data_IF_083115830860
#
_entry.id   IF_083115830860
#
_cell.length_a   1.000
_cell.length_b   1.000
_cell.length_c   1.000
_cell.angle_alpha   90.00
_cell.angle_beta   90.00
_cell.angle_gamma   90.00
#
_symmetry.space_group_name_H-M   'P 1'
#
loop_
_entity.id
_entity.type
_entity.pdbx_description
1 polymer ?
#
# COMPACT_ATOMS: atom_id res chain seq x y z
N UNK A 1 -10.95 -44.07 14.68
CA UNK A 1 -9.89 -43.58 15.59
C UNK A 1 -8.45 -43.95 15.55
N UNK A 2 -7.36 -43.31 14.04
CA UNK A 2 -6.26 -43.74 14.24
C UNK A 2 -5.69 -41.88 13.86
N UNK A 3 -5.07 -41.67 15.17
CA UNK A 3 -4.51 -40.58 14.68
C UNK A 3 -3.04 -40.43 14.03
N UNK A 4 -2.75 -40.17 12.85
CA UNK A 4 -1.72 -39.88 12.02
C UNK A 4 -1.09 -37.94 12.69
N UNK A 5 -0.09 -38.13 13.70
CA UNK A 5 0.54 -37.12 13.79
C UNK A 5 1.36 -36.88 12.61
N UNK A 6 1.22 -35.94 11.33
CA UNK A 6 1.72 -35.16 10.39
C UNK A 6 3.22 -34.62 11.42
N UNK A 7 4.30 -34.97 11.66
CA UNK A 7 5.31 -34.34 12.03
C UNK A 7 6.26 -35.05 11.28
N UNK A 8 6.93 -34.40 9.95
CA UNK A 8 8.05 -35.12 9.30
C UNK A 8 9.50 -34.29 9.84
N UNK A 9 10.15 -35.32 10.26
CA UNK A 9 11.37 -35.16 10.72
C UNK A 9 12.39 -34.92 9.84
N UNK A 10 13.12 -34.12 9.17
CA UNK A 10 13.95 -33.99 8.18
C UNK A 10 15.06 -34.86 8.19
N UNK A 11 15.30 -36.29 7.28
CA UNK A 11 16.51 -37.04 7.58
C UNK A 11 17.65 -36.74 6.33
N UNK A 12 18.58 -35.90 7.41
CA UNK A 12 19.91 -35.90 6.64
C UNK A 12 20.97 -36.02 7.48
N UNK A 13 21.50 -37.03 7.95
CA UNK A 13 22.69 -37.69 7.96
C UNK A 13 22.90 -39.18 7.94
N UNK A 14 23.50 -39.37 7.05
CA UNK A 14 24.39 -41.11 7.05
C UNK A 14 24.38 -41.26 5.25
N UNK A 15 25.12 -40.53 4.92
CA UNK A 15 25.61 -41.17 3.03
C UNK A 15 26.22 -42.02 3.26
N UNK A 16 25.66 -43.62 3.08
CA UNK A 16 26.10 -45.20 2.59
C UNK A 16 27.10 -44.66 1.55
N UNK A 17 28.23 -45.23 1.44
CA UNK A 17 28.72 -45.41 -0.26
C UNK A 17 28.44 -46.70 -0.30
N UNK A 18 28.16 -47.57 -1.52
CA UNK A 18 28.53 -48.25 -2.42
C UNK A 18 29.43 -49.03 -2.56
N UNK A 19 29.97 -50.27 -1.90
CA UNK A 19 31.10 -51.05 -1.89
C UNK A 19 31.35 -51.81 -3.81
N UNK A 20 31.89 -51.61 -4.66
CA UNK A 20 32.39 -52.87 -5.71
C UNK A 20 33.60 -53.41 -5.24
N UNK A 21 33.64 -54.77 -5.49
CA UNK A 21 34.50 -55.85 -5.40
C UNK A 21 35.93 -55.31 -6.46
N UNK A 22 37.17 -55.56 -6.11
CA UNK A 22 38.35 -55.86 -6.56
C UNK A 22 39.60 -55.22 -6.72
N UNK A 23 40.73 -55.02 -5.89
CA UNK A 23 41.86 -55.10 -5.65
C UNK A 23 42.63 -55.32 -4.60
N UNK A 24 43.17 -56.01 -4.37
CA UNK A 24 43.96 -56.97 -3.66
C UNK A 24 45.03 -55.78 -2.77
N UNK A 25 44.84 -55.97 -1.29
CA UNK A 25 45.80 -55.79 -0.50
C UNK A 25 46.73 -54.45 -0.28
N UNK A 26 46.69 -53.75 1.02
CA UNK A 26 47.19 -53.37 1.48
C UNK A 26 47.23 -53.46 2.94
N UNK A 27 47.73 -54.54 4.47
CA UNK A 27 47.17 -54.18 5.34
C UNK A 27 47.06 -52.81 6.41
N UNK A 28 45.86 -52.18 6.01
CA UNK A 28 46.11 -51.34 7.02
C UNK A 28 46.42 -51.91 8.40
N UNK A 29 47.53 -51.17 9.23
CA UNK A 29 47.44 -51.50 10.65
C UNK A 29 46.86 -50.72 11.31
N UNK A 30 45.57 -50.97 11.95
CA UNK A 30 44.65 -50.65 13.42
C UNK A 30 45.61 -49.67 13.91
N UNK A 31 45.42 -49.03 14.11
CA UNK A 31 45.88 -47.85 14.93
C UNK A 31 45.00 -47.97 15.89
N UNK A 32 45.51 -47.98 16.91
CA UNK A 32 44.61 -48.26 18.32
C UNK A 32 44.00 -46.53 18.69
N UNK A 33 42.89 -46.79 19.03
CA UNK A 33 41.88 -45.18 19.51
C UNK A 33 42.68 -44.48 20.03
N UNK A 34 43.15 -45.35 21.16
CA UNK A 34 44.48 -43.83 21.67
C UNK A 34 45.48 -43.50 21.44
N UNK A 35 45.68 -43.85 20.09
CA UNK A 35 46.77 -43.31 18.98
C UNK A 35 46.25 -42.06 18.19
N UNK A 36 44.85 -42.12 18.11
CA UNK A 36 43.45 -40.50 17.82
C UNK A 36 44.09 -39.48 18.86
N UNK A 37 44.41 -39.60 20.28
CA UNK A 37 44.38 -38.79 21.41
C UNK A 37 45.78 -38.23 21.81
N UNK A 38 46.91 -38.36 20.69
CA UNK A 38 48.14 -37.33 20.39
C UNK A 38 47.79 -36.14 19.86
N UNK A 39 47.48 -35.08 20.85
CA UNK A 39 46.80 -33.63 20.40
C UNK A 39 47.72 -33.04 19.93
N UNK A 40 47.53 -33.55 17.62
CA UNK A 40 48.04 -32.29 16.89
C UNK A 40 47.69 -30.64 16.97
N UNK A 41 48.02 -30.29 17.87
CA UNK A 41 47.90 -28.74 17.94
C UNK A 41 48.74 -28.33 16.44
N UNK A 42 47.77 -28.51 15.49
CA UNK A 42 48.07 -27.83 14.32
C UNK A 42 47.18 -26.74 14.38
N UNK A 43 47.18 -25.64 13.33
CA UNK A 43 46.50 -24.79 13.27
C UNK A 43 45.36 -24.86 12.26
N UNK A 44 45.38 -26.06 11.85
CA UNK A 44 44.10 -26.71 11.22
C UNK A 44 43.10 -27.49 12.01
N UNK A 45 43.22 -27.51 13.63
CA UNK A 45 42.18 -28.48 14.76
C UNK A 45 41.61 -27.39 15.39
N UNK A 46 42.38 -25.92 15.61
CA UNK A 46 41.87 -24.70 15.75
C UNK A 46 40.42 -24.28 14.94
N UNK A 47 40.46 -24.53 13.20
CA UNK A 47 39.97 -24.51 12.68
C UNK A 47 38.72 -25.07 12.45
N UNK A 48 38.81 -26.28 12.77
CA UNK A 48 38.29 -27.83 12.85
C UNK A 48 36.96 -27.12 13.78
N UNK A 49 37.59 -27.33 15.13
CA UNK A 49 37.13 -27.19 16.45
C UNK A 49 35.97 -26.01 16.42
N UNK A 50 36.41 -24.62 15.91
CA UNK A 50 35.57 -23.46 15.19
C UNK A 50 34.29 -23.80 14.57
N UNK A 51 34.15 -24.78 13.53
CA UNK A 51 33.98 -25.51 13.44
C UNK A 51 32.15 -26.49 13.75
N UNK A 52 33.20 -26.38 14.61
CA UNK A 52 32.22 -27.67 15.03
C UNK A 52 31.18 -27.44 16.55
N UNK A 53 31.81 -26.23 17.05
CA UNK A 53 31.12 -25.55 17.67
C UNK A 53 29.35 -25.34 17.34
N UNK A 54 28.68 -25.89 18.13
CA UNK A 54 26.81 -26.26 17.62
C UNK A 54 26.78 -24.31 17.68
N UNK A 55 26.23 -24.05 15.90
CA UNK A 55 25.71 -22.61 16.12
C UNK A 55 24.84 -21.98 17.09
N UNK A 56 25.14 -21.41 17.88
CA UNK A 56 23.94 -20.88 19.06
C UNK A 56 23.58 -19.31 18.53
N UNK A 57 22.05 -19.43 17.88
CA UNK A 57 21.57 -18.16 17.45
C UNK A 57 21.09 -16.97 18.87
N UNK A 58 21.43 -16.03 18.73
CA UNK A 58 21.11 -15.34 20.11
C UNK A 58 20.02 -14.60 19.43
N UNK A 59 18.89 -15.34 20.37
CA UNK A 59 17.82 -14.72 20.23
C UNK A 59 17.43 -13.52 21.16
N UNK A 60 16.89 -12.47 20.29
CA UNK A 60 16.77 -10.82 20.62
C UNK A 60 15.29 -10.89 21.46
N UNK A 61 14.18 -11.84 21.02
CA UNK A 61 13.09 -11.92 22.32
C UNK A 61 12.68 -13.27 22.00
N UNK A 62 11.03 -13.71 22.91
CA UNK A 62 11.38 -14.75 22.81
C UNK A 62 10.51 -15.40 21.56
N UNK A 63 10.26 -13.92 20.80
CA UNK A 63 8.93 -14.60 20.06
C UNK A 63 9.76 -15.18 18.71
N UNK A 64 10.88 -14.42 18.17
CA UNK A 64 12.04 -14.85 17.40
C UNK A 64 12.56 -16.62 17.82
N UNK A 65 12.66 -16.85 19.21
CA UNK A 65 13.04 -17.74 19.27
C UNK A 65 11.77 -19.38 19.35
N UNK A 66 10.63 -18.88 19.54
CA UNK A 66 9.61 -20.07 19.14
C UNK A 66 9.37 -19.88 17.46
N UNK A 67 9.79 -19.14 17.00
CA UNK A 67 9.80 -18.82 15.17
C UNK A 67 11.45 -19.86 14.82
N UNK A 68 12.09 -19.79 15.73
CA UNK A 68 13.37 -19.87 15.01
C UNK A 68 13.08 -21.24 15.51
N UNK A 69 12.84 -21.94 17.00
CA UNK A 69 12.64 -23.26 17.19
C UNK A 69 11.83 -24.46 16.22
N UNK A 70 10.60 -23.60 15.90
CA UNK A 70 10.06 -23.89 14.92
C UNK A 70 10.01 -24.82 14.19
N UNK A 71 11.15 -23.71 13.21
CA UNK A 71 11.23 -23.72 11.82
C UNK A 71 12.18 -24.92 11.59
N UNK A 72 13.39 -24.50 12.81
CA UNK A 72 14.75 -25.94 13.10
C UNK A 72 14.56 -26.87 13.52
N UNK A 73 13.39 -27.32 14.46
CA UNK A 73 13.08 -28.42 14.94
C UNK A 73 11.79 -29.32 14.20
N UNK A 74 11.07 -28.27 13.44
CA UNK A 74 10.35 -29.17 12.54
C UNK A 74 9.31 -29.22 13.63
N UNK A 75 7.55 -28.79 12.59
CA UNK A 75 6.52 -29.30 13.33
C UNK A 75 5.75 -28.33 13.15
N UNK A 76 6.21 -27.04 12.39
CA UNK A 76 5.41 -26.15 11.76
C UNK A 76 4.18 -26.82 10.52
N UNK A 77 3.09 -26.08 11.16
CA UNK A 77 2.32 -26.23 9.44
C UNK A 77 2.49 -25.35 8.71
N UNK A 78 2.15 -26.32 7.31
CA UNK A 78 2.56 -26.00 6.10
C UNK A 78 1.94 -23.65 5.47
N UNK A 79 0.59 -23.85 6.59
CA UNK A 79 0.01 -22.20 6.58
C UNK A 79 0.52 -21.86 7.48
N UNK A 80 0.96 -22.13 8.69
CA UNK A 80 1.95 -21.17 9.31
C UNK A 80 3.26 -20.89 9.17
N UNK A 81 4.06 -21.10 7.83
CA UNK A 81 5.31 -20.83 7.38
C UNK A 81 5.41 -19.53 7.78
N UNK A 82 6.51 -18.94 8.22
CA UNK A 82 6.00 -17.22 8.32
C UNK A 82 6.32 -16.34 6.88
N UNK A 83 5.81 -15.77 6.62
CA UNK A 83 6.46 -14.98 4.90
C UNK A 83 7.31 -14.30 5.36
N UNK A 84 8.44 -14.11 4.41
CA UNK A 84 9.72 -13.33 4.53
C UNK A 84 9.44 -12.28 3.86
N UNK A 85 9.16 -11.18 4.77
CA UNK A 85 9.40 -9.61 4.04
C UNK A 85 9.98 -9.28 2.70
N UNK A 86 9.73 -8.49 1.39
CA UNK A 86 10.02 -8.42 0.45
C UNK A 86 11.58 -7.49 0.54
N UNK A 87 12.56 -7.41 0.45
CA UNK A 87 13.66 -6.50 0.48
C UNK A 87 13.32 -5.37 -0.12
N UNK A 88 12.01 -4.53 0.13
CA UNK A 88 11.66 -3.76 -0.83
C UNK A 88 10.81 -2.65 0.27
N UNK A 89 11.14 -1.16 0.45
CA UNK A 89 10.18 0.12 0.67
C UNK A 89 8.87 -0.33 -0.68
N UNK A 90 7.58 -0.39 -0.25
CA UNK A 90 7.21 0.16 -1.27
C UNK A 90 5.89 1.24 -0.73
N UNK A 91 5.95 2.52 -1.24
CA UNK A 91 5.43 4.15 -1.34
C UNK A 91 4.07 3.81 -1.97
N UNK A 92 3.09 3.89 -2.03
CA UNK A 92 1.60 4.00 -2.44
C UNK A 92 1.53 5.59 -2.26
N UNK A 93 1.60 6.11 -3.27
CA UNK A 93 1.48 7.67 -3.39
C UNK A 93 0.17 8.53 -3.64
N UNK A 94 -0.96 8.96 -3.11
CA UNK A 94 -2.27 9.74 -3.05
C UNK A 94 -2.24 11.30 -3.66
N UNK A 95 -2.69 11.70 -4.09
CA UNK A 95 -3.49 12.98 -4.08
C UNK A 95 -4.29 13.50 -5.35
N UNK A 96 -5.37 14.62 -5.34
CA UNK A 96 -6.16 15.35 -6.56
C UNK A 96 -4.87 15.40 -7.60
N UNK A 97 -5.76 15.34 -8.57
CA UNK A 97 -5.09 15.53 -10.08
C UNK A 97 -6.27 16.84 -10.09
N UNK A 98 -5.48 17.83 -11.09
CA UNK A 98 -4.33 17.85 -11.52
C UNK A 98 -3.30 18.72 -10.36
N UNK A 99 -3.70 19.15 -9.34
CA UNK A 99 -3.39 19.74 -7.91
C UNK A 99 -1.52 19.64 -7.35
N UNK A 100 -1.37 18.49 -7.67
CA UNK A 100 0.35 18.50 -7.21
C UNK A 100 1.17 17.88 -8.79
N UNK A 101 0.90 17.85 -10.15
CA UNK A 101 1.41 17.46 -11.09
C UNK A 101 2.98 18.35 -11.10
N UNK A 102 3.30 19.04 -10.60
CA UNK A 102 4.52 19.86 -10.28
C UNK A 102 5.53 18.97 -9.48
N UNK A 103 4.88 19.24 -7.89
CA UNK A 103 5.57 18.54 -6.94
C UNK A 103 5.65 17.06 -7.36
N UNK A 104 4.68 16.20 -7.69
CA UNK A 104 5.20 15.08 -8.61
C UNK A 104 6.04 14.92 -9.52
N UNK A 105 6.57 15.63 -10.21
CA UNK A 105 7.51 15.56 -11.36
C UNK A 105 8.88 15.73 -10.60
N UNK A 106 8.65 16.92 -9.67
CA UNK A 106 10.03 17.16 -8.42
C UNK A 106 10.28 15.77 -7.69
N UNK A 107 9.38 14.98 -7.47
CA UNK A 107 9.36 14.19 -6.79
C UNK A 107 9.87 12.52 -7.47
N UNK A 108 9.95 12.31 -8.73
CA UNK A 108 10.18 11.86 -9.51
C UNK A 108 11.71 11.98 -10.19
N UNK A 109 11.91 13.42 -10.36
CA UNK A 109 13.13 13.29 -10.80
C UNK A 109 14.07 13.27 -9.91
N UNK A 110 13.99 14.06 -8.47
CA UNK A 110 14.73 14.02 -7.75
C UNK A 110 14.97 13.27 -6.53
N UNK A 111 13.51 13.21 -5.75
CA UNK A 111 13.81 12.81 -4.20
C UNK A 111 13.71 11.00 -4.28
N UNK A 112 12.86 10.38 -5.31
CA UNK A 112 12.79 8.97 -5.48
C UNK A 112 14.10 8.69 -5.89
N UNK A 113 14.93 9.01 -7.00
CA UNK A 113 16.05 8.37 -7.22
C UNK A 113 16.95 8.77 -5.94
N UNK A 114 17.47 10.16 -5.56
CA UNK A 114 18.23 9.89 -3.62
C UNK A 114 17.72 9.00 -3.07
N UNK A 115 16.39 8.68 -2.71
CA UNK A 115 15.56 7.82 -1.80
C UNK A 115 16.07 6.14 -1.78
N UNK A 116 16.00 6.19 -3.21
CA UNK A 116 15.97 4.79 -3.68
C UNK A 116 18.07 4.65 -3.41
N UNK A 117 18.87 5.44 -4.10
CA UNK A 117 20.08 5.33 -3.92
C UNK A 117 20.30 5.10 -2.50
N UNK A 118 19.76 6.11 -1.46
CA UNK A 118 19.93 5.50 -0.11
C UNK A 118 19.68 4.64 0.66
N UNK A 119 18.88 3.72 0.08
CA UNK A 119 18.31 2.41 0.32
C UNK A 119 19.17 1.09 0.26
N UNK A 120 19.74 1.37 -1.20
CA UNK A 120 20.32 0.37 -1.52
C UNK A 120 21.45 0.36 -1.03
N UNK A 121 22.40 1.94 -0.88
CA UNK A 121 23.57 2.00 -0.44
C UNK A 121 23.63 1.63 0.67
N UNK A 122 22.98 1.99 1.97
CA UNK A 122 22.89 1.58 2.99
C UNK A 122 22.25 0.17 3.86
N UNK A 123 21.17 0.08 2.96
CA UNK A 123 20.34 -0.87 3.65
C UNK A 123 20.76 -2.27 2.82
N UNK A 124 20.98 -2.16 1.58
CA UNK A 124 20.47 -3.01 0.95
C UNK A 124 19.11 -3.57 0.26
N UNK A 125 18.62 -2.55 0.34
CA UNK A 125 16.75 -2.64 0.08
C UNK A 125 16.08 -2.06 -1.10
N UNK A 126 15.42 -2.25 -2.20
CA UNK A 126 15.05 -1.55 -2.92
C UNK A 126 14.10 -0.48 -2.61
N UNK A 127 13.89 0.58 -3.14
CA UNK A 127 12.79 1.37 -2.97
C UNK A 127 11.97 1.84 -4.15
N UNK A 128 10.59 1.24 -4.22
CA UNK A 128 9.44 1.07 -5.22
C UNK A 128 8.23 2.66 -4.74
N UNK A 129 8.00 3.38 -5.90
CA UNK A 129 6.69 3.83 -5.54
C UNK A 129 5.71 3.55 -6.47
N UNK A 130 5.01 3.48 -5.96
CA UNK A 130 3.00 3.37 -6.38
C UNK A 130 2.32 4.18 -6.89
N UNK A 131 2.73 4.80 -7.76
CA UNK A 131 1.35 6.21 -8.24
C UNK A 131 0.83 5.69 -9.34
N UNK A 132 -0.66 5.68 -9.09
CA UNK A 132 -1.04 5.35 -10.43
C UNK A 132 -1.86 6.67 -11.03
N UNK A 133 -1.64 7.23 -10.59
CA UNK A 133 -2.17 9.14 -11.37
C UNK A 133 -0.88 9.74 -11.80
N UNK A 134 0.01 9.37 -11.74
CA UNK A 134 1.02 10.10 -12.55
C UNK A 134 0.81 9.99 -13.99
N UNK A 135 0.93 11.06 -14.80
CA UNK A 135 0.83 11.38 -16.06
C UNK A 135 -0.26 10.86 -16.76
N UNK A 136 -1.39 10.20 -16.13
CA UNK A 136 -2.82 10.53 -16.13
C UNK A 136 -3.71 11.73 -16.78
N UNK A 137 -3.12 12.74 -16.66
CA UNK A 137 -3.71 14.52 -16.47
C UNK A 137 -4.57 14.43 -17.82
N UNK A 138 -4.06 14.12 -18.59
CA UNK A 138 -4.61 14.05 -20.23
C UNK A 138 -5.74 12.89 -20.91
N UNK A 139 -5.64 11.92 -19.73
CA UNK A 139 -6.40 10.24 -19.87
C UNK A 139 -7.98 10.94 -19.32
N UNK A 140 -8.70 10.31 -20.71
CA UNK A 140 -10.32 10.29 -20.21
C UNK A 140 -10.49 9.50 -19.05
N UNK A 141 -11.46 10.25 -18.14
CA UNK A 141 -11.71 9.68 -16.87
C UNK A 141 -12.42 8.26 -16.40
N UNK A 142 -12.67 8.05 -17.61
CA UNK A 142 -13.31 6.46 -18.07
C UNK A 142 -11.73 5.52 -17.73
N UNK A 143 -10.52 5.98 -18.39
CA UNK A 143 -9.76 4.97 -18.34
C UNK A 143 -8.58 4.92 -17.00
N UNK A 144 -8.66 6.01 -15.85
CA UNK A 144 -8.02 6.19 -14.96
C UNK A 144 -8.05 4.93 -13.60
N UNK A 145 -7.41 4.76 -12.94
CA UNK A 145 -7.94 3.70 -12.46
C UNK A 145 -9.10 3.87 -11.26
N UNK A 146 -9.81 2.91 -11.24
CA UNK A 146 -11.10 2.98 -10.22
C UNK A 146 -10.55 3.04 -8.61
N UNK A 147 -11.51 3.42 -7.83
CA UNK A 147 -11.20 3.97 -6.41
C UNK A 147 -11.00 2.30 -5.64
N UNK A 148 -11.59 0.93 -6.58
CA UNK A 148 -11.61 -0.35 -5.97
C UNK A 148 -10.03 -0.53 -6.47
N UNK A 149 -9.28 -0.38 -7.06
CA UNK A 149 -8.06 -0.74 -7.53
C UNK A 149 -6.92 0.15 -7.10
N UNK A 150 -7.51 0.95 -6.92
CA UNK A 150 -6.17 2.42 -5.86
C UNK A 150 -6.24 1.49 -4.34
N UNK A 151 -7.54 1.36 -4.41
CA UNK A 151 -7.55 0.65 -2.71
C UNK A 151 -7.05 -0.92 -2.57
N UNK A 152 -6.70 -1.44 -3.33
CA UNK A 152 -6.37 -3.01 -3.31
C UNK A 152 -4.98 -2.42 -3.28
N UNK A 153 -4.45 -1.74 -4.68
CA UNK A 153 -2.80 -1.47 -4.19
C UNK A 153 -2.24 -0.99 -3.53
N UNK A 154 -3.01 0.15 -2.24
CA UNK A 154 -2.42 0.69 -1.33
C UNK A 154 -2.67 -0.57 -0.32
N UNK A 155 -3.83 -1.23 -0.05
CA UNK A 155 -3.23 -2.40 0.70
C UNK A 155 -1.77 -3.47 0.42
N UNK A 156 -1.59 -3.80 -0.82
CA UNK A 156 -0.69 -4.27 -1.24
C UNK A 156 0.92 -3.58 -0.90
N UNK A 157 1.05 -2.29 -1.00
CA UNK A 157 2.08 -1.66 -0.75
C UNK A 157 2.27 -1.62 1.00
N UNK A 158 0.94 -1.44 1.45
CA UNK A 158 1.04 -1.74 3.40
C UNK A 158 1.79 -3.05 3.78
N UNK A 159 1.23 -3.90 2.78
CA UNK A 159 1.37 -5.57 3.72
C UNK A 159 2.46 -5.86 3.20
N UNK A 160 3.33 -4.98 2.35
CA UNK A 160 4.96 -5.49 1.28
C UNK A 160 5.84 -4.70 1.69
N UNK A 161 5.93 -3.64 2.49
CA UNK A 161 6.62 -2.55 2.29
C UNK A 161 7.59 -2.73 3.80
N UNK A 162 8.94 -2.52 3.64
CA UNK A 162 9.95 -2.76 4.86
C UNK A 162 9.98 -0.95 5.39
N UNK A 163 8.94 -0.59 5.58
CA UNK A 163 9.05 0.78 5.84
C UNK A 163 8.08 1.31 5.50
N UNK A 164 8.37 3.38 5.00
CA UNK A 164 7.05 3.94 4.76
C UNK A 164 6.41 3.30 3.93
N UNK A 165 5.19 3.58 4.04
CA UNK A 165 4.17 2.57 2.31
C UNK A 165 3.14 3.39 2.47
N UNK A 166 2.84 4.77 2.72
CA UNK A 166 1.93 5.29 1.97
C UNK A 166 2.50 6.88 2.47
N UNK A 167 2.41 7.97 1.56
CA UNK A 167 2.25 9.32 1.02
C UNK A 167 0.97 9.52 0.75
N UNK A 168 0.84 10.90 1.10
CA UNK A 168 -0.70 11.28 0.80
C UNK A 168 -0.21 12.67 0.68
N UNK A 169 -0.44 13.35 -0.39
CA UNK A 169 -0.35 15.14 -0.60
C UNK A 169 -1.24 15.99 -0.98
N UNK A 170 -2.03 16.75 -0.07
CA UNK A 170 -3.02 17.63 0.15
C UNK A 170 -2.81 19.31 0.03
N UNK A 171 -3.71 19.26 -0.96
CA UNK A 171 -3.52 20.91 -1.53
C UNK A 171 -5.55 21.59 -1.25
N UNK A 172 -5.60 21.99 -2.12
CA UNK A 172 -7.00 22.79 -1.98
C UNK A 172 -8.28 22.00 -2.40
N UNK A 173 -7.83 21.14 -3.12
CA UNK A 173 -8.63 20.32 -3.94
C UNK A 173 -9.02 19.41 -3.33
N UNK A 174 -10.13 19.08 -3.15
CA UNK A 174 -11.21 18.11 -2.33
C UNK A 174 -11.39 17.30 -3.59
N UNK A 175 -11.98 17.55 -5.11
CA UNK A 175 -13.04 16.12 -5.33
C UNK A 175 -12.03 15.78 -6.44
N UNK A 176 -12.29 14.76 -7.01
CA UNK A 176 -12.28 14.43 -8.90
C UNK A 176 -13.07 13.62 -9.16
N UNK A 177 -14.18 13.77 -9.46
CA UNK A 177 -15.87 13.76 -9.42
C UNK A 177 -15.69 12.40 -10.22
N UNK A 178 -16.22 11.35 -9.46
CA UNK A 178 -16.97 9.76 -9.91
C UNK A 178 -17.87 9.12 -8.97
N UNK A 179 -19.29 9.06 -8.92
CA UNK A 179 -20.24 8.45 -8.48
C UNK A 179 -19.23 6.87 -8.21
N UNK A 180 -19.96 6.82 -6.88
CA UNK A 180 -19.74 5.07 -6.66
C UNK A 180 -19.92 4.08 -7.29
N UNK A 181 -18.82 3.45 -8.12
CA UNK A 181 -18.83 2.72 -9.49
C UNK A 181 -19.91 2.04 -8.92
N UNK A 182 -20.08 1.03 -8.21
CA UNK A 182 -21.15 -0.51 -7.42
C UNK A 182 -21.83 0.20 -5.85
N UNK A 183 -23.15 0.48 -6.40
CA UNK A 183 -23.64 0.14 -5.23
C UNK A 183 -24.36 -0.90 -5.07
N UNK A 184 -24.93 -1.11 -4.17
CA UNK A 184 -25.50 -2.59 -3.89
C UNK A 184 -27.45 -2.60 -3.93
N UNK A 185 -27.72 -3.49 -4.12
CA UNK A 185 -29.22 -3.54 -5.15
C UNK A 185 -30.26 -3.03 -4.46
N UNK A 186 -29.91 -3.64 -3.25
CA UNK A 186 -31.40 -2.66 -2.40
C UNK A 186 -31.19 -1.78 -1.96
N UNK A 187 -29.60 -0.87 -1.72
CA UNK A 187 -29.44 0.24 -1.39
C UNK A 187 -29.67 1.53 -2.77
N UNK A 188 -29.20 0.60 -3.91
CA UNK A 188 -30.03 1.19 -5.14
C UNK A 188 -31.20 1.60 -5.02
N UNK A 189 -32.54 0.77 -5.12
CA UNK A 189 -33.55 0.08 -5.57
C UNK A 189 -33.80 1.61 -4.60
N UNK A 190 -34.18 1.15 -3.27
CA UNK A 190 -34.20 2.08 -1.92
C UNK A 190 -34.47 3.58 -2.32
N UNK A 191 -33.17 4.23 -3.12
CA UNK A 191 -32.51 5.61 -3.16
C UNK A 191 -33.81 5.98 -4.40
N UNK A 192 -34.06 5.55 -5.44
CA UNK A 192 -34.76 5.41 -6.68
C UNK A 192 -36.35 5.97 -5.67
N UNK A 193 -36.65 4.73 -4.96
CA UNK A 193 -37.77 4.46 -4.63
C UNK A 193 -38.19 6.10 -3.92
N UNK A 194 -37.39 6.20 -3.11
CA UNK A 194 -37.39 7.38 -2.30
C UNK A 194 -37.09 8.85 -3.23
N UNK A 195 -36.73 9.07 -4.02
CA UNK A 195 -36.50 9.95 -5.11
C UNK A 195 -38.15 10.22 -5.40
N UNK A 196 -38.65 9.15 -6.47
CA UNK A 196 -39.82 9.12 -6.95
C UNK A 196 -41.00 9.46 -5.91
N UNK A 197 -40.95 9.12 -4.64
CA UNK A 197 -41.74 9.50 -3.48
C UNK A 197 -41.72 10.77 -3.55
N UNK A 198 -40.86 11.76 -3.49
CA UNK A 198 -40.17 13.17 -3.48
C UNK A 198 -40.91 13.93 -4.52
N UNK A 199 -41.66 13.06 -5.47
CA UNK A 199 -41.69 13.85 -7.05
C UNK A 199 -40.87 14.00 -7.59
N UNK A 200 -39.00 13.85 -7.14
CA UNK A 200 -38.32 13.52 -8.12
C UNK A 200 -37.84 12.59 -9.26
N UNK A 201 -39.12 12.18 -9.98
CA UNK A 201 -38.71 11.43 -10.67
C UNK A 201 -38.03 11.43 -12.19
N UNK A 202 -38.03 12.91 -12.47
CA UNK A 202 -37.14 12.44 -13.39
C UNK A 202 -35.36 12.68 -13.11
N UNK A 203 -35.19 12.89 -11.67
CA UNK A 203 -33.78 12.38 -11.03
C UNK A 203 -33.78 10.75 -11.32
N UNK A 204 -34.45 10.39 -10.50
CA UNK A 204 -34.65 8.92 -10.72
C UNK A 204 -34.26 7.87 -11.81
N UNK A 205 -34.93 8.45 -12.92
CA UNK A 205 -34.47 7.82 -14.26
C UNK A 205 -33.40 8.53 -14.81
N UNK A 206 -32.58 9.15 -14.35
CA UNK A 206 -31.08 9.73 -14.74
C UNK A 206 -30.19 9.30 -14.24
N UNK A 207 -30.36 8.24 -12.83
CA UNK A 207 -29.76 7.63 -12.06
C UNK A 207 -29.93 6.26 -12.90
N UNK A 208 -31.03 5.94 -12.97
CA UNK A 208 -31.36 4.34 -13.56
C UNK A 208 -30.88 4.54 -14.88
N UNK A 209 -30.96 5.30 -15.94
CA UNK A 209 -29.81 5.15 -17.24
C UNK A 209 -28.52 4.87 -16.75
N UNK A 210 -27.92 5.71 -15.51
CA UNK A 210 -26.65 5.52 -15.40
C UNK A 210 -25.83 4.61 -15.06
N UNK A 211 -26.66 3.19 -14.35
CA UNK A 211 -26.70 2.31 -14.01
C UNK A 211 -26.91 1.54 -14.75
N UNK A 212 -26.67 -0.12 -14.49
CA UNK A 212 -26.64 -1.48 -14.94
C UNK A 212 -26.23 -2.29 -13.98
N UNK A 213 -27.67 -3.08 -13.97
CA UNK A 213 -27.42 -4.24 -12.91
C UNK A 213 -26.67 -5.74 -13.32
N UNK A 214 -25.94 -5.57 -12.37
CA UNK A 214 -24.97 -6.71 -12.58
C UNK A 214 -25.00 -7.79 -11.49
N UNK A 215 -26.04 -9.10 -11.97
CA UNK A 215 -26.47 -10.39 -11.19
C UNK A 215 -25.06 -11.23 -11.47
N UNK A 216 -24.12 -11.10 -11.74
CA UNK A 216 -22.82 -12.03 -11.95
C UNK A 216 -21.78 -12.10 -10.53
N UNK A 217 -22.32 -10.59 -9.60
CA UNK A 217 -21.80 -10.20 -8.11
C UNK A 217 -22.82 -10.97 -7.27
N UNK A 218 -22.18 -11.30 -6.25
CA UNK A 218 -22.72 -11.53 -5.00
C UNK A 218 -22.48 -10.82 -3.48
N UNK A 219 -22.95 -10.32 -3.26
CA UNK A 219 -24.20 -9.58 -3.77
C UNK A 219 -24.62 -9.37 -4.92
N UNK A 220 -26.14 -8.93 -5.93
CA UNK A 220 -26.05 -8.51 -6.68
C UNK A 220 -25.91 -6.71 -6.63
N UNK A 221 -25.07 -6.33 -7.42
CA UNK A 221 -25.02 -4.82 -7.35
C UNK A 221 -25.23 -4.11 -8.70
N UNK A 222 -25.72 -2.81 -8.74
CA UNK A 222 -25.58 -1.87 -9.95
C UNK A 222 -24.58 -1.19 -10.16
N UNK A 223 -23.83 -1.06 -11.49
CA UNK A 223 -22.32 -0.86 -12.25
C UNK A 223 -22.87 0.20 -12.52
N UNK A 224 -21.99 1.36 -12.56
CA UNK A 224 -22.24 2.60 -13.26
C UNK A 224 -21.40 2.41 -14.73
N UNK A 225 -22.36 3.00 -15.94
CA UNK A 225 -21.87 2.63 -17.44
C UNK A 225 -21.00 3.72 -17.60
N UNK A 226 -19.65 3.39 -18.14
CA UNK A 226 -18.30 4.55 -18.57
C UNK A 226 -19.10 4.50 -20.28
N UNK A 227 -19.08 5.41 -20.86
CA UNK A 227 -19.39 5.79 -22.66
C UNK A 227 -18.11 4.71 -22.99
N UNK A 228 -18.17 3.80 -24.34
CA UNK A 228 -17.37 3.68 -25.04
C UNK A 228 -16.81 4.54 -25.95
N UNK A 229 -17.05 5.54 -26.57
CA UNK A 229 -16.55 6.71 -27.03
C UNK A 229 -15.64 7.68 -26.18
N UNK A 230 -13.93 7.91 -26.62
CA UNK A 230 -13.25 8.59 -26.19
C UNK A 230 -13.14 10.06 -26.20
N UNK A 231 -14.04 10.23 -27.48
CA UNK A 231 -13.77 11.80 -27.39
C UNK A 231 -14.04 12.68 -26.61
N UNK A 232 -13.36 13.74 -26.80
CA UNK A 232 -12.85 14.77 -25.93
C UNK A 232 -15.09 15.15 -25.50
N UNK A 233 -15.68 15.60 -25.91
CA UNK A 233 -17.09 16.16 -25.72
C UNK A 233 -17.61 15.35 -25.13
N UNK A 234 -17.58 13.92 -25.58
CA UNK A 234 -18.42 12.54 -24.62
C UNK A 234 -17.93 12.47 -23.45
N UNK A 235 -16.48 12.56 -23.03
CA UNK A 235 -15.85 12.40 -21.98
C UNK A 235 -16.15 13.47 -21.03
N UNK A 236 -16.11 14.71 -21.69
CA UNK A 236 -16.65 16.24 -20.78
C UNK A 236 -18.21 16.24 -20.31
N UNK A 237 -19.28 15.61 -21.31
CA UNK A 237 -20.43 15.51 -21.04
C UNK A 237 -20.88 14.95 -19.94
N UNK A 238 -19.92 13.75 -19.78
CA UNK A 238 -20.10 12.23 -19.26
C UNK A 238 -19.76 12.69 -17.64
N UNK A 239 -18.68 13.72 -17.22
CA UNK A 239 -18.04 14.29 -16.14
C UNK A 239 -19.18 15.11 -15.90
N UNK A 240 -20.11 16.07 -16.35
CA UNK A 240 -20.69 16.78 -15.83
C UNK A 240 -22.21 16.07 -15.43
N UNK A 241 -22.50 15.15 -16.55
CA UNK A 241 -23.35 14.46 -16.01
C UNK A 241 -23.31 13.66 -14.52
N UNK A 242 -21.92 13.22 -14.49
CA UNK A 242 -22.12 12.55 -13.36
C UNK A 242 -21.60 13.18 -11.93
N UNK A 243 -21.11 14.44 -11.56
CA UNK A 243 -21.50 15.19 -11.35
C UNK A 243 -23.07 15.75 -10.90
N UNK A 244 -23.71 15.86 -11.75
CA UNK A 244 -25.37 15.80 -11.34
C UNK A 244 -25.83 14.65 -10.56
N UNK A 245 -25.52 13.22 -11.50
CA UNK A 245 -26.20 11.97 -10.84
C UNK A 245 -25.46 11.93 -9.31
N UNK A 246 -24.31 12.44 -9.15
CA UNK A 246 -23.76 12.23 -7.45
C UNK A 246 -24.84 13.01 -6.73
N UNK A 247 -24.83 13.98 -7.10
CA UNK A 247 -25.60 14.87 -6.16
C UNK A 247 -27.03 14.75 -5.84
N UNK A 248 -27.40 14.11 -7.07
CA UNK A 248 -28.88 13.39 -6.58
C UNK A 248 -28.53 11.92 -5.77
N UNK A 249 -27.32 11.04 -5.92
CA UNK A 249 -27.39 9.92 -5.14
C UNK A 249 -27.25 9.73 -3.57
N UNK A 250 -26.23 11.59 -3.52
CA UNK A 250 -26.42 11.98 -1.77
C UNK A 250 -27.39 12.93 -1.68
N UNK A 251 -28.53 13.44 -2.36
CA UNK A 251 -29.37 13.89 -1.83
C UNK A 251 -30.57 12.88 -1.31
N UNK A 252 -30.69 11.87 -1.83
CA UNK A 252 -31.50 10.27 -2.15
C UNK A 252 -31.04 9.73 -1.03
N UNK A 253 -29.80 9.55 -0.69
CA UNK A 253 -29.43 8.74 0.37
C UNK A 253 -29.48 9.75 1.48
N UNK A 254 -29.31 10.80 1.20
CA UNK A 254 -29.92 11.97 2.99
C UNK A 254 -31.36 11.43 3.43
N UNK A 255 -32.26 11.54 2.17
CA UNK A 255 -33.69 11.44 2.71
C UNK A 255 -33.56 9.95 2.84
N UNK A 256 -32.97 8.99 2.50
CA UNK A 256 -33.29 7.39 2.79
C UNK A 256 -33.25 7.43 4.06
N UNK A 257 -31.71 8.13 4.81
CA UNK A 257 -31.60 7.95 6.06
C UNK A 257 -32.44 8.77 7.02
N UNK A 258 -33.05 10.00 6.75
CA UNK A 258 -34.19 10.43 7.18
C UNK A 258 -35.18 9.95 7.95
N UNK A 259 -35.73 8.87 7.07
CA UNK A 259 -37.06 8.29 7.04
C UNK A 259 -36.41 6.49 7.46
N UNK A 260 -35.38 6.71 7.90
CA UNK A 260 -34.22 5.12 8.52
C UNK A 260 -34.79 3.63 7.63
N UNK A 261 -34.46 4.23 6.66
CA UNK A 261 -34.54 3.01 5.85
C UNK A 261 -33.01 2.97 4.94
N UNK A 262 -32.37 3.87 4.91
CA UNK A 262 -30.83 3.30 5.31
C UNK A 262 -29.70 4.47 6.38
N UNK A 263 -28.73 2.99 6.44
CA UNK A 263 -28.21 3.75 7.35
C UNK A 263 -27.45 4.90 7.30
N UNK A 264 -26.32 5.53 8.10
CA UNK A 264 -25.55 6.71 8.39
C UNK A 264 -24.18 6.50 7.09
N UNK A 265 -23.68 4.66 7.61
CA UNK A 265 -22.41 4.79 6.08
C UNK A 265 -22.96 4.79 4.98
N UNK A 266 -23.95 5.09 4.49
CA UNK A 266 -24.67 4.91 2.97
C UNK A 266 -24.59 6.66 2.52
N UNK A 267 -24.90 7.64 3.78
CA UNK A 267 -24.68 8.95 3.66
C UNK A 267 -23.57 9.25 3.30
N UNK A 268 -22.40 8.79 4.06
CA UNK A 268 -20.69 9.18 4.13
C UNK A 268 -20.21 9.33 2.25
N UNK A 269 -20.85 7.27 2.01
CA UNK A 269 -20.21 6.79 1.13
C UNK A 269 -20.42 7.80 -0.17
N UNK A 270 -21.79 8.01 -0.43
CA UNK A 270 -22.23 9.03 -1.78
C UNK A 270 -21.62 10.46 -1.86
N UNK A 271 -21.03 11.09 -0.84
CA UNK A 271 -20.28 12.38 -0.55
C UNK A 271 -18.87 12.73 -0.32
N UNK A 272 -18.11 11.15 0.00
CA UNK A 272 -16.89 10.99 0.12
C UNK A 272 -16.21 11.12 -1.03
N UNK A 273 -15.18 11.35 -1.22
CA UNK A 273 -14.39 11.38 -2.52
C UNK A 273 -13.31 10.47 -2.43
N UNK A 274 -13.04 9.79 -3.59
CA UNK A 274 -11.97 9.21 -3.85
C UNK A 274 -10.64 9.13 -3.11
N UNK A 275 -10.04 10.08 -3.33
CA UNK A 275 -9.11 10.64 -2.35
C UNK A 275 -9.00 10.42 -0.67
N UNK A 276 -9.92 10.61 0.03
CA UNK A 276 -10.81 10.44 1.23
C UNK A 276 -11.00 9.40 1.52
N UNK A 277 -11.33 8.77 0.56
CA UNK A 277 -11.14 7.10 0.38
C UNK A 277 -10.17 6.49 0.76
N UNK A 278 -8.90 6.72 0.10
CA UNK A 278 -7.93 6.48 0.24
C UNK A 278 -6.42 6.63 1.16
N UNK A 279 -6.81 8.09 1.76
CA UNK A 279 -6.73 8.64 3.05
C UNK A 279 -6.91 7.84 4.33
N UNK A 280 -8.23 7.51 4.11
CA UNK A 280 -8.66 7.33 5.52
C UNK A 280 -8.22 5.69 5.52
N UNK A 281 -8.28 5.04 4.50
CA UNK A 281 -7.87 3.55 4.23
C UNK A 281 -6.17 3.49 4.58
N UNK A 282 -5.60 4.50 4.47
CA UNK A 282 -4.10 4.83 4.42
C UNK A 282 -3.37 5.27 5.36
N UNK A 283 -4.07 5.82 6.38
CA UNK A 283 -4.05 6.06 7.78
C UNK A 283 -4.79 5.83 9.21
N UNK A 284 -5.89 6.08 8.79
CA UNK A 284 -6.99 5.74 9.76
C UNK A 284 -7.23 4.69 10.18
N UNK A 285 -7.49 3.26 9.07
CA UNK A 285 -6.87 2.30 9.22
C UNK A 285 -6.04 1.45 9.76
N UNK A 286 -4.58 2.10 9.85
CA UNK A 286 -3.55 1.87 10.81
C UNK A 286 -3.91 2.13 12.40
N UNK A 287 -3.17 1.26 13.32
CA UNK A 287 -2.67 1.55 14.46
C UNK A 287 -2.06 2.94 14.81
N UNK A 288 -2.43 3.53 15.51
CA UNK A 288 -1.21 4.95 16.12
C UNK A 288 0.28 5.00 15.91
N UNK A 289 0.87 3.71 16.36
CA UNK A 289 1.98 3.63 16.02
C UNK A 289 2.75 3.15 14.21
N UNK A 290 1.55 2.16 13.55
CA UNK A 290 2.12 2.44 12.58
C UNK A 290 1.58 3.21 11.54
N UNK A 291 0.55 4.37 12.16
CA UNK A 291 0.96 5.63 11.39
C UNK A 291 2.30 6.63 11.28
N UNK A 292 3.04 6.41 12.56
CA UNK A 292 3.93 7.49 12.85
C UNK A 292 4.93 6.66 12.11
N UNK A 293 5.27 5.44 11.49
CA UNK A 293 6.33 4.31 11.06
C UNK A 293 5.81 4.24 9.75
N UNK A 294 4.66 5.00 9.27
CA UNK A 294 4.94 3.95 7.81
C UNK A 294 3.62 5.00 7.24
N UNK A 295 3.03 6.59 7.59
CA UNK A 295 2.58 7.11 6.71
C UNK A 295 3.55 8.67 6.28
N UNK A 296 2.90 8.93 5.37
CA UNK A 296 3.57 10.97 5.20
C UNK A 296 2.78 11.54 4.69
N UNK A 297 2.67 12.94 5.14
CA UNK A 297 1.60 13.66 4.82
C UNK A 297 2.59 14.70 4.36
N UNK A 298 2.14 15.03 2.87
CA UNK A 298 2.77 16.56 2.30
C UNK A 298 1.40 17.34 2.40
N UNK A 299 1.36 18.60 2.93
CA UNK A 299 0.27 19.81 2.38
C UNK A 299 0.88 20.57 1.77
N UNK A 300 0.61 21.61 0.97
CA UNK A 300 0.70 22.33 -0.02
C UNK A 300 -0.54 23.51 0.44
N UNK A 301 -0.25 24.76 0.30
CA UNK A 301 -1.48 26.29 0.52
C UNK A 301 -1.08 27.16 0.00
N UNK A 302 -1.45 28.08 -0.84
CA UNK A 302 -0.98 29.36 -1.54
C UNK A 302 -1.73 30.31 -0.84
N UNK A 303 -0.60 31.20 -0.32
CA UNK A 303 -0.75 32.44 0.54
C UNK A 303 -1.65 33.61 0.52
N UNK A 304 -1.78 33.67 -1.33
CA UNK A 304 -2.42 34.55 -2.22
C UNK A 304 -3.68 33.84 -2.77
N UNK A 305 -4.63 33.43 -1.88
CA UNK A 305 -5.76 32.75 -2.65
C UNK A 305 -6.44 33.45 -3.28
N UNK A 306 -6.25 34.94 -3.17
CA UNK A 306 -6.81 35.89 -4.38
C UNK A 306 -7.19 35.87 -6.05
N UNK A 307 -5.70 35.82 -5.69
CA UNK A 307 -5.18 35.82 -7.10
C UNK A 307 -5.33 34.18 -7.66
N UNK A 308 -5.20 33.51 -7.30
CA UNK A 308 -5.74 31.93 -7.53
C UNK A 308 -6.94 31.54 -8.11
N UNK A 309 -7.83 31.96 -7.04
CA UNK A 309 -9.28 32.34 -7.45
C UNK A 309 -9.43 33.27 -8.37
N UNK A 310 -9.09 34.19 -9.07
CA UNK A 310 -9.25 35.14 -10.54
C UNK A 310 -8.39 34.83 -11.32
N UNK A 311 -7.50 33.49 -10.92
CA UNK A 311 -6.94 32.98 -12.57
C UNK A 311 -7.19 31.93 -13.60
N UNK A 312 -7.36 31.96 -14.72
CA UNK A 312 -7.75 31.35 -15.80
C UNK A 312 -7.49 29.58 -15.15
N UNK A 313 -6.69 29.24 -14.32
CA UNK A 313 -6.19 27.88 -14.03
C UNK A 313 -6.65 27.85 -12.54
N UNK A 314 -7.65 28.16 -11.84
CA UNK A 314 -8.05 28.27 -10.47
C UNK A 314 -8.87 26.47 -10.69
N UNK A 315 -9.43 26.22 -11.39
CA UNK A 315 -10.05 24.91 -11.76
C UNK A 315 -8.99 23.27 -11.41
N UNK A 316 -7.65 24.00 -12.31
CA UNK A 316 -6.82 22.98 -11.41
C UNK A 316 -6.33 22.74 -10.15
N UNK A 317 -6.83 23.79 -9.56
CA UNK A 317 -5.89 23.86 -8.02
C UNK A 317 -7.77 23.76 -6.83
N UNK A 318 -8.82 24.62 -7.40
CA UNK A 318 -9.65 24.36 -6.44
C UNK A 318 -10.98 23.78 -7.16
N UNK A 319 -11.91 23.06 -6.29
CA UNK A 319 -13.27 22.63 -7.00
C UNK A 319 -14.26 23.61 -7.29
N UNK A 320 -14.72 23.48 -8.75
CA UNK A 320 -15.26 25.06 -9.31
C UNK A 320 -16.58 24.06 -10.32
N UNK A 321 -17.26 24.22 -9.47
CA UNK A 321 -18.83 23.97 -10.23
C UNK A 321 -18.91 24.62 -11.68
N UNK A 322 -19.78 23.98 -12.48
CA UNK A 322 -20.40 24.34 -13.50
C UNK A 322 -20.84 26.06 -13.52
N UNK A 323 -21.55 26.38 -12.52
CA UNK A 323 -21.91 27.52 -12.44
C UNK A 323 -20.54 28.66 -12.19
N UNK A 324 -19.51 28.46 -12.04
CA UNK A 324 -18.46 29.04 -12.21
C UNK A 324 -18.02 29.59 -10.66
N UNK A 325 -18.86 28.90 -9.43
CA UNK A 325 -18.42 29.66 -7.99
C UNK A 325 -17.90 28.92 -7.48
N UNK A 326 -17.39 28.94 -6.27
CA UNK A 326 -16.64 27.75 -5.30
C UNK A 326 -17.16 26.79 -4.68
N UNK A 327 -17.25 26.06 -4.89
CA UNK A 327 -17.65 24.96 -4.01
C UNK A 327 -17.22 25.09 -2.67
N UNK A 328 -17.84 25.70 -1.97
CA UNK A 328 -18.12 25.88 -0.34
C UNK A 328 -18.19 24.11 0.47
N UNK A 329 -18.83 23.63 -0.18
CA UNK A 329 -18.95 21.81 0.35
C UNK A 329 -17.68 21.48 0.30
N UNK A 330 -17.16 21.74 -0.98
CA UNK A 330 -15.76 20.70 -0.75
C UNK A 330 -14.71 21.62 -0.11
N UNK A 331 -14.67 22.87 -0.27
CA UNK A 331 -13.59 23.48 0.80
C UNK A 331 -13.45 23.09 2.21
N UNK A 332 -14.89 22.95 2.58
CA UNK A 332 -15.33 22.73 3.94
C UNK A 332 -14.53 21.22 4.18
N UNK A 333 -15.11 20.29 2.92
CA UNK A 333 -14.66 18.60 3.39
C UNK A 333 -12.83 18.50 3.71
N UNK A 334 -12.39 19.04 2.13
CA UNK A 334 -10.79 18.93 2.40
C UNK A 334 -10.25 19.92 3.33
N UNK A 335 -10.49 20.81 4.12
CA UNK A 335 -10.73 21.41 5.26
C UNK A 335 -10.55 20.57 6.15
N UNK A 336 -11.56 20.02 6.88
CA UNK A 336 -12.11 18.79 7.47
C UNK A 336 -10.91 17.35 7.87
N UNK A 337 -10.66 16.67 6.03
CA UNK A 337 -10.06 16.25 6.44
C UNK A 337 -8.71 16.34 5.96
N UNK A 338 -8.16 17.77 5.89
CA UNK A 338 -6.44 18.02 6.52
C UNK A 338 -6.53 18.03 7.70
N UNK A 339 -7.27 18.54 8.35
CA UNK A 339 -7.52 18.41 9.80
C UNK A 339 -7.15 17.13 10.40
N UNK A 340 -8.56 16.31 9.88
CA UNK A 340 -8.08 14.77 11.00
C UNK A 340 -7.16 13.71 10.32
N UNK A 341 -6.17 14.28 9.13
CA UNK A 341 -4.84 13.58 8.70
C UNK A 341 -3.72 14.34 9.78
N UNK A 342 -3.25 15.54 9.40
CA UNK A 342 -2.80 15.96 10.54
C UNK A 342 -2.88 15.91 12.16
N UNK A 343 -4.02 16.02 12.84
CA UNK A 343 -4.42 15.08 14.26
C UNK A 343 -4.03 14.10 14.22
N UNK A 344 -3.86 13.05 13.47
CA UNK A 344 -3.64 11.32 12.99
C UNK A 344 -1.95 11.24 13.17
N UNK A 345 -1.56 12.24 12.54
CA UNK A 345 0.23 12.22 12.64
C UNK A 345 0.99 13.18 12.88
N UNK A 346 2.35 12.63 13.71
CA UNK A 346 3.12 13.37 14.24
C UNK A 346 3.94 14.22 13.31
N UNK A 347 4.28 15.31 13.97
CA UNK A 347 4.87 16.59 13.56
C UNK A 347 5.84 16.23 12.49
N UNK A 348 6.65 15.04 12.32
CA UNK A 348 8.00 14.73 11.78
C UNK A 348 7.69 13.76 10.79
N UNK A 349 6.23 13.63 10.30
CA UNK A 349 5.75 12.91 8.87
C UNK A 349 5.14 13.95 8.22
N UNK A 350 5.20 15.03 8.42
CA UNK A 350 4.41 15.95 7.96
C UNK A 350 5.35 17.06 7.61
N UNK A 351 5.20 16.87 6.28
CA UNK A 351 6.09 18.34 5.50
C UNK A 351 4.73 19.22 4.79
N UNK A 352 4.86 20.53 5.45
CA UNK A 352 4.00 21.98 5.17
C UNK A 352 4.73 22.36 4.65
N UNK A 353 4.01 23.30 3.16
CA UNK A 353 4.67 23.89 2.16
C UNK A 353 3.69 24.99 1.66
N UNK A 354 4.31 26.28 1.84
CA UNK A 354 3.49 27.24 1.55
C UNK A 354 4.21 28.30 0.36
N UNK A 355 3.33 28.12 -0.48
CA UNK A 355 3.92 28.91 -1.76
C UNK A 355 3.12 30.09 -2.68
N UNK A 356 3.57 30.77 -3.02
CA UNK A 356 2.99 32.05 -3.79
C UNK A 356 1.98 31.70 -4.88
N UNK A 357 1.21 32.10 -5.46
CA UNK A 357 0.31 31.84 -6.57
C UNK A 357 0.93 32.09 -7.57
N UNK A 358 1.40 31.45 -8.85
CA UNK A 358 2.50 32.34 -9.92
C UNK A 358 2.22 31.07 -11.27
N UNK A 359 1.78 31.45 -12.11
CA UNK A 359 1.68 30.37 -13.26
C UNK A 359 2.75 29.39 -13.76
N UNK A 360 3.90 29.37 -12.67
CA UNK A 360 4.85 29.12 -12.89
C UNK A 360 5.69 28.64 -11.72
N UNK A 361 5.18 27.72 -11.02
CA UNK A 361 5.42 26.75 -9.37
C UNK A 361 6.96 26.32 -9.93
N UNK A 362 7.16 26.70 -10.86
CA UNK A 362 8.62 25.89 -11.42
C UNK A 362 9.99 27.03 -10.97
N UNK A 363 9.46 28.10 -11.02
CA UNK A 363 10.18 29.21 -10.75
C UNK A 363 10.42 29.47 -8.91
N UNK A 364 10.06 29.04 -8.10
CA UNK A 364 9.81 29.28 -7.03
C UNK A 364 11.25 27.98 -6.56
N UNK A 365 12.32 28.19 -7.01
CA UNK A 365 13.42 27.81 -5.95
C UNK A 365 13.32 26.94 -4.47
N UNK A 366 13.18 28.13 -3.51
CA UNK A 366 12.78 27.74 -2.38
C UNK A 366 12.12 27.27 -1.95
N UNK A 367 10.77 27.33 -2.61
CA UNK A 367 9.48 26.21 -2.53
C UNK A 367 10.09 24.59 -2.80
N UNK A 368 10.73 24.51 -3.89
CA UNK A 368 11.24 23.31 -4.61
C UNK A 368 12.41 22.82 -3.79
N UNK A 369 13.52 23.22 -3.25
CA UNK A 369 14.37 22.97 -2.75
C UNK A 369 13.93 22.88 -1.34
N UNK A 370 12.91 22.92 -0.59
CA UNK A 370 12.59 22.81 0.80
C UNK A 370 11.61 21.39 0.53
N UNK A 371 10.63 21.46 -0.52
CA UNK A 371 10.01 20.17 -0.47
C UNK A 371 10.88 18.95 -0.85
N UNK A 372 12.13 19.25 -1.83
CA UNK A 372 13.22 18.39 -1.80
C UNK A 372 13.57 17.57 -0.88
N UNK A 373 14.51 18.58 0.00
CA UNK A 373 14.86 18.06 1.74
C UNK A 373 14.22 17.54 2.33
N UNK A 374 12.72 18.19 2.70
CA UNK A 374 11.86 17.92 3.57
C UNK A 374 11.97 16.73 3.35
N UNK A 375 10.83 16.19 2.36
CA UNK A 375 10.46 14.68 1.86
C UNK A 375 11.97 13.62 2.04
N UNK A 376 12.83 13.99 1.64
CA UNK A 376 14.06 13.04 1.27
C UNK A 376 14.34 12.88 2.64
N UNK A 377 14.72 14.08 3.49
CA UNK A 377 15.06 13.85 4.85
C UNK A 377 13.93 12.87 6.00
N UNK A 378 12.88 13.14 5.88
CA UNK A 378 11.27 12.29 5.85
C UNK A 378 11.19 11.03 5.74
N UNK A 379 11.51 10.61 4.52
CA UNK A 379 11.21 9.13 4.13
C UNK A 379 13.08 8.55 4.53
N UNK A 380 13.84 8.78 4.91
CA UNK A 380 14.81 8.52 5.13
C UNK A 380 15.11 8.22 6.41
N UNK A 381 14.31 8.69 7.39
CA UNK A 381 14.38 8.67 8.92
C UNK A 381 13.44 7.69 8.85
N UNK A 382 12.43 7.29 8.26
CA UNK A 382 11.33 6.54 8.30
C UNK A 382 11.98 4.93 7.76
N UNK A 383 12.72 5.61 6.95
CA UNK A 383 13.64 4.15 6.50
C UNK A 383 14.64 3.89 7.55
N UNK A 384 15.16 4.38 8.24
CA UNK A 384 16.57 3.95 9.14
C UNK A 384 15.52 3.80 10.42
N UNK A 385 14.89 4.25 10.75
CA UNK A 385 14.16 3.91 12.12
C UNK A 385 13.35 2.33 11.69
N UNK A 386 12.44 1.77 10.97
CA UNK A 386 12.01 0.61 10.57
C UNK A 386 13.12 -0.13 10.63
N UNK A 387 14.29 0.02 9.78
CA UNK A 387 15.03 -0.73 9.35
C UNK A 387 16.30 -1.28 10.95
N UNK A 388 16.38 -0.40 12.26
CA UNK A 388 16.89 -0.40 13.13
C UNK A 388 16.11 -1.30 13.73
N UNK A 389 14.62 -1.29 13.89
CA UNK A 389 13.60 -1.70 14.41
C UNK A 389 12.81 -3.18 14.42
N UNK A 390 13.44 -3.32 12.95
CA UNK A 390 12.90 -4.86 12.48
C UNK A 390 13.53 -6.05 12.68
N UNK A 391 13.09 -7.36 13.13
CA UNK A 391 13.73 -8.95 13.08
C UNK A 391 14.53 -8.65 11.88
N UNK A 392 16.13 -8.74 12.59
CA UNK A 392 17.19 -9.23 11.64
C UNK A 392 17.13 -10.65 11.48
N UNK A 393 16.56 -11.21 11.84
CA UNK A 393 16.50 -13.04 11.81
C UNK A 393 16.41 -13.38 10.47
N UNK A 394 15.09 -12.80 9.67
CA UNK A 394 15.10 -12.92 8.03
C UNK A 394 16.84 -12.38 7.35
N UNK A 395 17.63 -11.84 7.86
CA UNK A 395 18.87 -11.22 7.53
C UNK A 395 19.88 -12.76 7.22
N UNK A 396 19.65 -13.58 8.14
CA UNK A 396 20.57 -14.53 8.44
C UNK A 396 20.72 -15.81 7.02
N UNK A 397 21.69 -16.28 6.95
CA UNK A 397 21.70 -16.82 5.40
C UNK A 397 21.32 -18.52 6.16
N UNK A 398 21.51 -19.07 7.32
CA UNK A 398 21.12 -20.22 7.77
C UNK A 398 19.50 -20.25 8.19
N UNK A 399 18.89 -19.10 8.60
CA UNK A 399 17.53 -19.22 8.62
C UNK A 399 16.89 -18.90 7.10
N UNK A 400 17.72 -18.23 6.11
CA UNK A 400 16.88 -18.49 4.52
C UNK A 400 16.87 -20.04 3.93
N UNK A 401 18.21 -20.53 4.69
CA UNK A 401 18.46 -22.01 4.02
C UNK A 401 17.26 -22.94 4.36
N UNK A 402 16.72 -22.69 5.87
CA UNK A 402 16.00 -23.51 6.19
C UNK A 402 14.31 -23.43 5.86
N UNK A 403 14.20 -21.90 5.80
CA UNK A 403 13.00 -21.15 4.91
C UNK A 403 12.45 -21.78 3.85
N UNK A 404 13.63 -21.75 2.95
CA UNK A 404 13.71 -22.32 1.32
C UNK A 404 13.38 -24.05 1.36
N UNK A 405 13.63 -24.28 2.19
CA UNK A 405 13.75 -25.82 2.29
C UNK A 405 11.63 -25.97 2.71
N UNK A 406 11.75 -25.00 3.92
CA UNK A 406 9.93 -25.20 4.30
C UNK A 406 9.15 -25.01 3.18
N UNK A 407 9.67 -23.97 2.08
CA UNK A 407 8.35 -23.01 1.27
C UNK A 407 8.77 -24.69 -0.50
N UNK A 408 9.66 -25.05 -0.73
CA UNK A 408 9.97 -26.14 -1.37
C UNK A 408 8.59 -26.81 -1.13
N UNK A 409 8.80 -27.80 0.29
CA UNK A 409 7.88 -28.54 1.06
C UNK A 409 6.47 -28.43 0.84
N UNK A 410 6.22 -27.29 1.00
CA UNK A 410 4.94 -26.27 0.44
C UNK A 410 4.31 -26.29 -0.82
N UNK A 411 5.18 -25.82 -1.72
CA UNK A 411 4.99 -25.90 -2.74
C UNK A 411 4.78 -27.33 -3.54
N UNK A 412 5.57 -28.15 -3.51
CA UNK A 412 5.88 -29.52 -3.36
C UNK A 412 4.30 -30.14 -3.10
N UNK A 413 3.86 -29.84 -1.50
CA UNK A 413 2.78 -30.43 -1.31
C UNK A 413 1.10 -29.85 -2.01
N UNK A 414 1.08 -28.68 -2.48
CA UNK A 414 0.30 -27.93 -3.32
C UNK A 414 -0.05 -29.11 -5.08
N UNK A 415 1.27 -29.33 -5.71
CA UNK A 415 1.64 -29.81 -6.28
C UNK A 415 0.52 -31.30 -6.62
N UNK A 416 0.55 -32.12 -5.50
CA UNK A 416 -0.02 -33.55 -5.17
C UNK A 416 -1.43 -33.56 -4.65
N UNK A 417 -2.46 -32.35 -4.96
CA UNK A 417 -3.72 -32.20 -4.44
C UNK A 417 -3.96 -31.92 -5.76
#
# INVERSE_FOLDING_TARGET
>A
MINFHNKIICPYIYTLFPIFPGTDVNPFKFRHLDDVIEKEKSPKHSIKVKREEPYRYKFKNEEEQKVVESMFYGGVDLLDIPKIPPKTVKLYVTSGLPDFDYERNILMEHVYPSVRQYCRDRHGIDFQVVDLRWGMENVPETFKPSVTTCLKELKHCQARSMGPSFMCLMGQKYRTFVPTEEIDKLEFETILVQLAEEGREDDAILVDKAYKEDTNSTPTVYRLQKPHDTSEDVQSKWREDMYVINGILAAGADACFQQGTLGSDACVRFRQSQIEKEMELGVLDLSANERQNFCVLLTRSFTDMDLLKNSNDSEQFLDMPSNGKDDLEAERMVTHLRKVMTDNLSRRNIVDSEVLWSKDLQKDSEYTDKIKRSLFCTLKTLVDDFMNERCTLYDEDLFHEVYQHWDIIKQSSKVYY
#
